data_IF_321505032806
#
_entry.id   IF_321505032806
#
_cell.length_a   1.000
_cell.length_b   1.000
_cell.length_c   1.000
_cell.angle_alpha   90.00
_cell.angle_beta   90.00
_cell.angle_gamma   90.00
#
_symmetry.space_group_name_H-M   'P 1'
#
loop_
_entity.id
_entity.type
_entity.pdbx_description
1 polymer ?
#
# COMPACT_ATOMS: atom_id res chain seq x y z
N UNK A 1 27.37 2.82 -52.51
CA UNK A 1 27.71 2.36 -51.29
C UNK A 1 27.36 3.89 -50.41
N UNK A 2 25.86 3.96 -49.68
CA UNK A 2 25.72 4.72 -49.26
C UNK A 2 25.37 4.87 -47.64
N UNK A 3 25.99 5.85 -47.01
CA UNK A 3 26.03 5.43 -45.10
C UNK A 3 25.31 6.09 -44.90
N UNK A 4 24.01 5.41 -44.09
CA UNK A 4 22.63 5.77 -43.49
C UNK A 4 23.56 6.10 -41.87
N UNK A 5 23.47 7.79 -41.83
CA UNK A 5 23.72 8.34 -40.81
C UNK A 5 22.43 8.18 -39.36
N UNK A 6 23.04 7.01 -38.75
CA UNK A 6 21.87 7.17 -37.09
C UNK A 6 21.95 7.74 -36.10
N UNK A 7 21.76 9.20 -35.82
CA UNK A 7 21.90 10.50 -34.86
C UNK A 7 21.23 10.01 -33.69
N UNK A 8 21.75 9.53 -33.20
CA UNK A 8 21.28 8.99 -31.65
C UNK A 8 20.57 10.26 -30.76
N UNK A 9 19.36 9.93 -31.05
CA UNK A 9 18.80 11.36 -29.83
C UNK A 9 18.83 11.07 -28.70
N UNK A 10 20.42 11.88 -28.42
CA UNK A 10 20.64 12.36 -26.79
C UNK A 10 19.34 12.57 -25.68
N UNK A 11 19.04 11.42 -24.88
CA UNK A 11 18.21 11.29 -24.04
C UNK A 11 18.35 12.74 -22.72
N UNK A 12 17.76 13.59 -23.14
CA UNK A 12 17.89 14.87 -22.01
C UNK A 12 17.87 14.43 -20.39
N UNK A 13 19.27 14.88 -19.41
CA UNK A 13 19.05 14.45 -18.54
C UNK A 13 18.13 15.28 -17.47
N UNK A 14 16.95 15.71 -18.09
CA UNK A 14 16.17 17.07 -17.03
C UNK A 14 14.99 16.50 -16.21
N UNK A 15 14.72 15.23 -17.25
CA UNK A 15 13.99 14.62 -16.90
C UNK A 15 13.25 13.67 -15.68
N UNK A 16 14.58 13.71 -15.17
CA UNK A 16 14.90 12.45 -14.04
C UNK A 16 15.01 12.95 -12.68
N UNK A 17 15.03 14.62 -12.84
CA UNK A 17 15.06 15.31 -11.71
C UNK A 17 14.24 16.31 -11.35
N UNK A 18 13.10 16.67 -12.24
CA UNK A 18 11.89 16.85 -11.54
C UNK A 18 11.49 16.75 -9.50
N UNK A 19 12.32 17.33 -9.09
CA UNK A 19 12.12 16.93 -7.60
C UNK A 19 10.76 16.97 -7.23
N UNK A 20 10.02 16.40 -6.55
CA UNK A 20 8.87 16.02 -6.67
C UNK A 20 8.60 16.98 -5.54
N UNK A 21 7.41 17.73 -5.87
CA UNK A 21 7.33 18.90 -5.09
C UNK A 21 6.42 18.14 -3.68
N UNK A 22 6.72 18.40 -2.89
CA UNK A 22 6.10 18.04 -1.62
C UNK A 22 4.20 17.95 -2.00
N UNK A 23 3.48 16.56 -2.55
CA UNK A 23 1.87 16.77 -2.60
C UNK A 23 1.79 16.55 -1.27
N UNK A 24 1.01 17.58 -1.25
CA UNK A 24 -0.03 17.59 -0.15
C UNK A 24 -0.74 16.85 0.41
N UNK A 25 -0.43 15.04 0.38
CA UNK A 25 -1.12 13.68 0.00
C UNK A 25 -2.26 13.87 1.56
N UNK A 26 -3.32 13.39 1.34
CA UNK A 26 -3.90 13.33 2.08
C UNK A 26 -3.15 12.19 3.01
N UNK A 27 -3.41 12.15 4.45
CA UNK A 27 -2.85 10.87 5.12
C UNK A 27 -3.49 9.48 5.19
N UNK A 28 -3.22 8.65 4.91
CA UNK A 28 -3.77 7.23 5.26
C UNK A 28 -4.95 7.28 6.27
N UNK A 29 -5.53 6.41 6.10
CA UNK A 29 -6.75 6.51 7.37
C UNK A 29 -5.95 5.54 8.66
N UNK A 30 -6.30 5.47 9.75
CA UNK A 30 -5.88 5.13 11.03
C UNK A 30 -6.25 3.29 10.50
N UNK A 31 -5.41 2.29 10.82
CA UNK A 31 -5.76 0.88 10.74
C UNK A 31 -6.90 0.49 11.60
N UNK A 32 -6.87 1.45 12.88
CA UNK A 32 -7.67 1.12 13.64
C UNK A 32 -9.39 1.84 13.37
N UNK A 33 -9.44 2.69 12.47
CA UNK A 33 -10.49 3.15 11.80
C UNK A 33 -11.34 2.36 10.64
N UNK A 34 -10.65 0.50 10.35
CA UNK A 34 -11.55 -0.02 9.80
C UNK A 34 -12.50 -0.33 10.06
N UNK A 35 -14.07 -0.50 9.13
CA UNK A 35 -15.12 -1.57 10.28
C UNK A 35 -14.68 -2.99 10.41
N UNK A 36 -14.90 -3.22 11.59
CA UNK A 36 -14.39 -4.49 11.78
C UNK A 36 -15.16 -5.34 11.21
N UNK A 37 -16.69 -5.36 11.02
CA UNK A 37 -17.39 -6.48 10.52
C UNK A 37 -17.21 -6.07 8.74
N UNK A 38 -16.54 -5.36 8.13
CA UNK A 38 -16.31 -5.12 6.72
C UNK A 38 -15.31 -5.53 6.64
N UNK A 39 -14.03 -5.79 7.08
CA UNK A 39 -12.64 -6.63 7.53
C UNK A 39 -12.80 -7.67 7.44
N UNK A 40 -13.78 -8.21 8.39
CA UNK A 40 -13.96 -9.93 8.56
C UNK A 40 -14.84 -10.26 7.18
N UNK A 41 -15.89 -9.42 6.42
CA UNK A 41 -16.63 -9.97 5.60
C UNK A 41 -15.03 -10.07 4.18
N UNK A 42 -14.66 -8.97 4.03
CA UNK A 42 -13.53 -9.46 3.06
C UNK A 42 -12.36 -10.48 3.33
N UNK A 43 -11.87 -10.73 4.30
CA UNK A 43 -11.40 -11.90 4.75
C UNK A 43 -12.01 -13.58 4.64
N UNK A 44 -13.33 -13.15 4.30
CA UNK A 44 -14.15 -14.93 4.43
C UNK A 44 -13.83 -14.66 2.56
N UNK A 45 -14.01 -13.77 1.89
CA UNK A 45 -13.87 -14.07 0.74
C UNK A 45 -12.74 -13.51 -0.51
N UNK A 46 -11.59 -13.77 0.86
CA UNK A 46 -10.16 -13.25 -0.14
C UNK A 46 -9.58 -13.84 -0.83
N UNK A 47 -9.05 -13.16 -2.03
CA UNK A 47 -8.24 -14.63 -3.04
C UNK A 47 -7.37 -15.29 -2.40
N UNK A 48 -6.78 -15.08 -1.77
CA UNK A 48 -6.08 -15.89 -0.77
C UNK A 48 -5.94 -16.04 0.95
N UNK A 49 -6.92 -16.27 1.67
CA UNK A 49 -6.98 -16.60 2.66
C UNK A 49 -5.46 -16.58 3.81
N UNK A 50 -5.38 -15.79 4.77
CA UNK A 50 -4.50 -15.35 5.31
C UNK A 50 -4.83 -14.59 7.05
N UNK A 51 -4.15 -15.79 7.71
CA UNK A 51 -5.12 -15.65 8.97
C UNK A 51 -4.02 -14.48 9.83
N UNK A 52 -2.90 -14.39 9.55
CA UNK A 52 -1.74 -13.15 9.81
C UNK A 52 -2.80 -11.66 9.31
N UNK A 53 -3.69 -11.76 8.54
CA UNK A 53 -4.22 -10.26 7.92
C UNK A 53 -6.16 -10.13 8.68
N UNK A 54 -5.79 -11.42 9.72
CA UNK A 54 -7.40 -11.28 10.38
C UNK A 54 -7.40 -10.28 11.35
N UNK A 55 -8.61 -9.43 11.92
CA UNK A 55 -8.53 -8.19 12.07
C UNK A 55 -8.43 -8.45 13.77
N UNK A 56 -8.45 -9.18 14.29
CA UNK A 56 -7.69 -9.76 15.69
C UNK A 56 -6.05 -9.71 15.72
N UNK A 57 -5.55 -10.48 14.65
CA UNK A 57 -4.42 -10.70 14.77
C UNK A 57 -3.20 -9.17 14.36
N UNK A 58 -3.92 -8.43 13.31
CA UNK A 58 -3.32 -7.10 12.80
C UNK A 58 -3.18 -6.06 14.10
N UNK A 59 -4.76 -6.12 14.60
CA UNK A 59 -4.83 -5.08 15.44
C UNK A 59 -4.29 -5.28 16.54
N UNK A 60 -3.64 -6.66 17.42
CA UNK A 60 -2.73 -7.18 18.43
C UNK A 60 -1.11 -6.92 17.60
N UNK A 61 -0.61 -6.82 16.42
CA UNK A 61 0.45 -6.56 15.71
C UNK A 61 0.72 -4.98 15.75
N UNK A 62 -0.31 -3.72 15.55
CA UNK A 62 -0.68 -2.75 15.61
C UNK A 62 -0.63 -2.27 16.76
N UNK A 63 -0.88 -2.83 17.98
CA UNK A 63 -0.91 -2.18 19.51
C UNK A 63 0.62 -2.84 20.13
N UNK A 64 0.85 -4.03 20.02
CA UNK A 64 2.21 -4.75 20.87
C UNK A 64 3.50 -4.41 19.79
N UNK A 65 3.88 -4.48 18.51
CA UNK A 65 4.75 -5.16 17.95
C UNK A 65 5.48 -4.14 17.39
N UNK A 66 6.97 -3.66 17.70
CA UNK A 66 7.81 -2.74 17.47
C UNK A 66 7.96 -2.68 15.95
N UNK A 67 8.39 -1.21 16.26
CA UNK A 67 8.61 -0.53 14.40
C UNK A 67 7.06 -1.22 13.34
N UNK A 68 5.94 -1.74 13.64
CA UNK A 68 4.83 -2.14 13.03
C UNK A 68 3.83 -1.59 13.78
N UNK A 69 3.23 -1.05 15.04
CA UNK A 69 2.59 -0.61 16.01
C UNK A 69 1.49 0.60 15.28
N UNK A 70 0.64 1.78 15.48
CA UNK A 70 0.05 2.42 15.27
C UNK A 70 -0.16 2.16 13.83
N UNK A 71 -0.36 1.51 13.02
CA UNK A 71 -0.39 1.31 11.40
C UNK A 71 -1.41 2.25 11.12
N UNK A 72 -1.90 2.50 9.28
CA UNK A 72 -2.18 2.78 8.76
C UNK A 72 -2.73 1.75 8.21
N UNK A 73 -4.34 2.30 7.43
CA UNK A 73 -4.87 1.22 6.11
C UNK A 73 -4.60 1.85 5.09
N UNK A 74 -3.99 0.97 3.75
CA UNK A 74 -4.71 1.38 2.39
C UNK A 74 -5.94 0.61 2.06
N UNK A 75 -6.67 0.86 2.04
CA UNK A 75 -8.06 0.60 1.45
C UNK A 75 -9.05 0.38 0.33
N UNK A 76 -9.62 -0.12 -0.02
CA UNK A 76 -10.01 -0.11 -2.01
C UNK A 76 -11.70 -0.68 -1.27
N UNK A 77 -12.67 0.37 -1.78
CA UNK A 77 -13.87 0.41 -1.46
C UNK A 77 -14.66 0.09 -2.95
N UNK A 78 -15.69 -0.68 -3.42
CA UNK A 78 -16.52 -0.76 -4.52
C UNK A 78 -17.83 0.45 -4.24
N UNK A 79 -17.74 0.81 -5.30
CA UNK A 79 -19.03 2.04 -5.49
C UNK A 79 -20.33 1.54 -4.44
N UNK A 80 -20.50 -0.10 -4.31
CA UNK A 80 -22.05 0.12 -3.03
C UNK A 80 -21.25 0.41 -1.77
N UNK A 81 -20.00 0.73 -1.77
CA UNK A 81 -19.58 1.13 0.29
C UNK A 81 -18.28 -0.53 0.66
N UNK A 82 -18.70 -1.54 -0.34
CA UNK A 82 -18.32 -2.63 0.12
C UNK A 82 -16.59 -2.55 0.43
N UNK A 83 -15.89 -2.85 1.19
CA UNK A 83 -14.27 -2.87 1.30
C UNK A 83 -13.99 -4.23 0.57
N UNK A 84 -13.38 -3.76 -0.54
CA UNK A 84 -12.94 -4.68 -1.79
C UNK A 84 -11.18 -5.39 -1.66
N UNK A 85 -10.34 -3.85 -1.22
CA UNK A 85 -8.50 -4.09 -0.73
C UNK A 85 -8.54 -3.81 0.61
N UNK A 86 -7.67 -4.36 1.30
CA UNK A 86 -7.20 -3.92 2.09
C UNK A 86 -5.74 -4.61 2.54
N UNK A 87 -4.71 -3.12 3.03
CA UNK A 87 -3.77 -3.74 3.49
C UNK A 87 -3.25 -2.76 4.32
N UNK A 88 -2.74 -3.00 5.69
CA UNK A 88 -2.41 -2.30 7.07
C UNK A 88 -0.82 -2.20 6.69
N UNK A 89 -0.74 -0.76 6.37
CA UNK A 89 0.82 -0.47 6.35
C UNK A 89 1.17 0.66 7.04
N UNK A 90 2.90 0.40 7.36
CA UNK A 90 3.86 1.22 8.05
C UNK A 90 4.43 2.04 6.47
N UNK A 91 5.22 3.13 7.07
CA UNK A 91 6.29 3.74 6.70
C UNK A 91 7.57 2.87 6.50
N UNK A 92 8.56 2.72 5.18
CA UNK A 92 9.41 1.66 5.21
C UNK A 92 10.54 2.64 6.66
N UNK A 93 10.48 3.62 6.36
CA UNK A 93 11.35 4.23 7.38
C UNK A 93 11.41 3.88 8.85
N UNK A 94 10.29 3.20 9.64
CA UNK A 94 9.83 3.02 10.83
C UNK A 94 10.15 1.22 10.74
N UNK A 95 9.59 0.87 9.66
CA UNK A 95 9.51 -0.66 9.61
C UNK A 95 11.42 -1.17 9.01
N UNK A 96 12.20 -0.53 8.68
CA UNK A 96 13.02 -0.97 8.22
C UNK A 96 14.47 0.37 8.36
N UNK A 97 14.52 1.60 8.69
CA UNK A 97 14.96 2.53 8.91
C UNK A 97 16.02 2.93 7.53
N UNK A 98 14.65 2.76 6.59
CA UNK A 98 15.11 3.27 5.24
C UNK A 98 14.40 4.36 4.81
N UNK A 99 15.20 5.47 4.50
CA UNK A 99 14.29 6.98 4.37
C UNK A 99 13.76 7.18 2.72
N UNK A 100 13.06 6.38 2.68
CA UNK A 100 12.04 6.31 1.22
C UNK A 100 10.72 6.41 1.64
N UNK A 101 10.09 7.20 0.69
CA UNK A 101 8.66 7.30 1.03
C UNK A 101 7.60 6.59 0.26
N UNK A 102 7.74 5.24 1.56
CA UNK A 102 7.46 3.98 0.70
C UNK A 102 5.98 3.75 1.88
N UNK A 103 5.39 3.34 1.76
CA UNK A 103 4.01 2.32 2.29
C UNK A 103 4.62 0.70 2.47
N UNK A 104 5.11 -0.19 3.41
CA UNK A 104 5.01 -1.46 3.47
C UNK A 104 4.48 -2.12 4.19
N UNK A 105 3.47 -3.37 4.11
CA UNK A 105 3.02 -4.33 4.98
C UNK A 105 3.37 -3.90 6.17
N UNK A 106 2.35 -3.79 7.11
CA UNK A 106 2.42 -3.68 8.59
C UNK A 106 2.49 -5.06 9.25
N UNK A 107 2.56 -6.10 8.73
CA UNK A 107 2.64 -7.83 9.07
C UNK A 107 3.97 -7.91 9.46
N UNK A 108 4.34 -8.43 10.77
CA UNK A 108 4.69 -9.21 11.96
C UNK A 108 5.70 -10.27 11.28
N UNK A 109 4.73 -11.37 10.52
CA UNK A 109 5.29 -12.19 9.32
C UNK A 109 5.54 -11.89 7.97
N UNK A 110 6.95 -11.45 7.60
CA UNK A 110 6.53 -11.43 5.92
C UNK A 110 6.45 -12.40 5.26
N UNK A 111 6.96 -14.06 5.38
CA UNK A 111 6.44 -15.12 4.18
C UNK A 111 4.99 -15.14 4.43
N UNK A 112 3.77 -14.46 5.18
CA UNK A 112 2.53 -14.94 4.59
C UNK A 112 2.04 -13.27 4.19
N UNK A 113 2.65 -12.60 3.50
CA UNK A 113 2.61 -11.00 3.15
C UNK A 113 1.23 -10.88 2.13
N UNK A 114 0.80 -11.83 1.95
CA UNK A 114 -0.60 -11.68 1.14
C UNK A 114 -1.62 -11.01 1.86
N UNK A 115 -1.61 -9.81 1.22
CA UNK A 115 -2.86 -8.72 1.37
C UNK A 115 -4.29 -8.79 1.49
N UNK A 116 -5.40 -8.63 1.93
CA UNK A 116 -6.66 -8.87 1.57
C UNK A 116 -7.15 -8.25 0.31
N UNK A 117 -7.55 -9.06 -1.03
CA UNK A 117 -7.68 -8.77 -1.82
C UNK A 117 -9.39 -9.48 -2.31
N UNK A 118 -10.27 -8.87 -2.41
CA UNK A 118 -11.58 -9.84 -3.04
C UNK A 118 -11.13 -10.62 -4.02
N UNK A 119 -11.70 -11.97 -3.80
CA UNK A 119 -11.29 -12.97 -5.25
C UNK A 119 -11.94 -12.63 -6.19
N UNK A 120 -13.24 -12.32 -6.22
CA UNK A 120 -13.56 -11.68 -7.60
C UNK A 120 -13.70 -9.89 -8.05
N UNK A 121 -12.87 -9.73 -7.40
CA UNK A 121 -12.65 -7.72 -7.57
C UNK A 121 -11.45 -7.70 -7.66
N UNK A 122 -10.44 -8.24 -7.65
CA UNK A 122 -8.77 -8.62 -7.77
C UNK A 122 -8.34 -7.28 -8.14
N UNK A 123 -8.65 -6.73 -9.30
CA UNK A 123 -7.90 -6.06 -10.03
C UNK A 123 -8.62 -4.37 -9.95
N UNK A 124 -9.47 -4.33 -9.37
CA UNK A 124 -10.41 -3.18 -8.62
C UNK A 124 -9.77 -2.34 -8.00
N UNK A 125 -9.90 -3.53 -6.76
CA UNK A 125 -9.39 -3.72 -5.56
C UNK A 125 -7.63 -3.21 -5.46
N UNK A 126 -6.98 -4.07 -6.13
CA UNK A 126 -5.47 -3.35 -6.18
C UNK A 126 -5.34 -2.13 -7.00
N UNK A 127 -5.91 -2.05 -8.03
CA UNK A 127 -6.16 -1.00 -8.40
C UNK A 127 -6.26 0.73 -7.14
N UNK A 128 -7.27 0.34 -6.89
CA UNK A 128 -7.94 1.29 -6.09
C UNK A 128 -6.87 1.42 -4.94
N UNK A 129 -5.79 0.38 -4.63
CA UNK A 129 -5.09 0.26 -3.08
C UNK A 129 -3.23 0.96 -3.78
N UNK A 130 -3.54 1.08 -5.09
CA UNK A 130 -2.49 1.65 -5.76
C UNK A 130 -2.85 3.16 -5.59
N UNK A 131 -4.03 3.41 -6.39
CA UNK A 131 -4.60 4.88 -6.65
C UNK A 131 -4.32 5.63 -5.10
N UNK A 132 -4.68 4.75 -4.05
CA UNK A 132 -4.83 5.29 -2.66
C UNK A 132 -3.28 5.46 -2.39
N UNK A 133 -2.62 4.85 -2.59
CA UNK A 133 -1.05 5.16 -2.77
C UNK A 133 -0.60 5.75 -2.93
N UNK A 134 -0.70 6.66 -4.30
CA UNK A 134 -0.37 7.73 -5.11
C UNK A 134 -0.74 9.03 -4.27
N UNK A 135 -2.18 8.67 -3.53
CA UNK A 135 -2.73 9.90 -2.95
C UNK A 135 -2.34 10.22 -1.61
N UNK A 136 -1.32 9.10 -0.80
CA UNK A 136 -1.30 9.36 0.60
C UNK A 136 -0.22 9.65 0.61
N UNK A 137 0.06 11.11 1.71
CA UNK A 137 1.47 11.08 2.31
C UNK A 137 2.34 10.34 2.84
N UNK A 138 3.33 9.38 2.54
CA UNK A 138 4.19 8.88 3.62
C UNK A 138 5.46 9.74 4.40
N UNK A 139 5.19 9.65 5.49
CA UNK A 139 6.32 10.36 6.13
C UNK A 139 7.52 10.00 5.85
N UNK A 140 8.63 11.11 5.35
CA UNK A 140 9.87 10.89 5.53
C UNK A 140 10.19 11.88 6.40
N UNK A 141 11.21 11.12 7.59
CA UNK A 141 11.63 12.24 8.71
C UNK A 141 10.47 13.07 9.73
#
# INVERSE_FOLDING_TARGET
MHAASVAGQARSPDSANAAAQPRHGVRAISLTGISLPAWQSLAERAAEPNACYLPEWELAVNAFSPGRTNARALSCHADNGELIGLMPTVSALRAYQLPLPAFVTADAFPPLGTILIDRDKADEAVSGLMQQARERTVPVL
#
